data_IF_096361091875
#
_entry.id   IF_096361091875
#
_cell.length_a   1.000
_cell.length_b   1.000
_cell.length_c   1.000
_cell.angle_alpha   90.00
_cell.angle_beta   90.00
_cell.angle_gamma   90.00
#
_symmetry.space_group_name_H-M   'P 1'
#
loop_
_entity.id
_entity.type
_entity.pdbx_description
1 polymer ?
#
# COMPACT_ATOMS: atom_id res chain seq x y z
N UNK A 1 1.92 54.37 -13.53
CA UNK A 1 2.77 53.22 -13.81
C UNK A 1 4.11 53.45 -12.96
N UNK A 2 4.21 52.93 -11.69
CA UNK A 2 5.47 53.35 -11.05
C UNK A 2 6.70 52.20 -12.42
N UNK A 3 7.76 52.37 -12.03
CA UNK A 3 8.54 51.54 -12.70
C UNK A 3 8.97 50.29 -11.19
N UNK A 4 8.81 48.96 -12.61
CA UNK A 4 9.17 47.79 -11.89
C UNK A 4 10.66 47.92 -10.76
N UNK A 5 10.78 47.79 -10.30
CA UNK A 5 12.02 47.95 -9.56
C UNK A 5 12.98 46.86 -10.36
N UNK A 6 14.60 47.34 -10.88
CA UNK A 6 15.20 46.86 -11.71
C UNK A 6 15.64 45.06 -11.09
N UNK A 7 15.64 44.78 -9.37
CA UNK A 7 15.98 43.58 -9.35
C UNK A 7 14.91 42.31 -9.36
N UNK A 8 13.24 43.14 -9.27
CA UNK A 8 12.70 41.84 -9.50
C UNK A 8 12.22 41.99 -10.87
N UNK A 9 12.39 42.76 -11.96
CA UNK A 9 12.44 42.67 -13.75
C UNK A 9 13.52 41.40 -13.99
N UNK A 10 14.80 41.66 -13.07
CA UNK A 10 16.01 40.34 -13.55
C UNK A 10 15.45 39.40 -13.24
N UNK A 11 14.46 39.27 -11.53
CA UNK A 11 14.66 37.98 -11.08
C UNK A 11 12.82 37.07 -12.07
N UNK A 12 12.02 37.70 -12.72
CA UNK A 12 11.10 37.34 -12.95
C UNK A 12 11.68 36.85 -14.47
N UNK A 13 12.67 37.54 -15.15
CA UNK A 13 13.51 36.85 -16.44
C UNK A 13 14.38 35.51 -16.15
N UNK A 14 14.29 35.47 -14.80
CA UNK A 14 15.49 34.26 -14.72
C UNK A 14 14.99 32.92 -14.55
N UNK A 15 13.11 33.61 -13.91
CA UNK A 15 12.31 32.52 -13.56
C UNK A 15 11.37 32.21 -14.45
N UNK A 16 11.57 32.97 -16.23
CA UNK A 16 10.73 32.37 -17.51
C UNK A 16 11.46 31.96 -18.17
N UNK A 17 12.88 31.49 -18.11
CA UNK A 17 13.98 30.60 -18.37
C UNK A 17 13.79 29.33 -17.66
N UNK A 18 13.54 28.93 -16.58
CA UNK A 18 13.34 27.84 -15.95
C UNK A 18 12.08 26.87 -16.81
N UNK A 19 12.18 25.62 -16.60
CA UNK A 19 11.66 24.97 -17.63
C UNK A 19 10.53 24.28 -16.45
N UNK A 20 11.10 24.08 -15.13
CA UNK A 20 10.08 24.19 -14.08
C UNK A 20 8.84 24.96 -13.62
N UNK A 21 7.37 24.49 -13.13
CA UNK A 21 6.65 25.73 -12.95
C UNK A 21 7.14 26.88 -11.48
N UNK A 22 7.60 27.95 -11.42
CA UNK A 22 7.73 28.95 -10.58
C UNK A 22 7.03 30.44 -10.40
N UNK A 23 6.00 30.21 -9.14
CA UNK A 23 5.29 31.36 -8.52
C UNK A 23 6.46 32.20 -7.59
N UNK A 24 6.34 33.81 -7.65
CA UNK A 24 6.57 34.28 -6.82
C UNK A 24 5.94 35.01 -6.07
N UNK A 25 5.71 35.16 -4.85
CA UNK A 25 4.89 35.82 -3.74
C UNK A 25 5.01 36.63 -2.72
N UNK A 26 4.90 37.34 -2.22
CA UNK A 26 5.25 38.24 -1.07
C UNK A 26 4.68 37.35 0.27
N UNK A 27 4.82 38.40 1.52
CA UNK A 27 4.31 37.59 2.52
C UNK A 27 2.67 38.05 2.81
N UNK A 28 2.05 38.36 2.24
CA UNK A 28 0.47 37.98 2.45
C UNK A 28 0.09 37.37 1.26
N UNK A 29 0.61 36.44 0.91
CA UNK A 29 -0.07 35.38 -0.15
C UNK A 29 -0.21 35.79 -1.49
N UNK A 30 0.06 37.43 -1.87
CA UNK A 30 0.05 37.39 -3.68
C UNK A 30 0.88 37.37 -4.25
N UNK A 31 -0.09 36.55 -5.27
CA UNK A 31 0.88 36.49 -6.51
C UNK A 31 1.55 37.33 -6.75
N UNK A 32 3.15 37.61 -7.20
CA UNK A 32 3.50 38.96 -8.09
C UNK A 32 3.95 38.63 -9.29
N UNK A 33 4.68 37.37 -9.69
CA UNK A 33 4.87 36.66 -10.97
C UNK A 33 5.06 35.56 -11.09
N UNK A 34 4.81 34.96 -12.51
CA UNK A 34 4.35 33.25 -12.49
C UNK A 34 5.06 32.92 -14.07
N UNK A 35 6.21 31.93 -13.54
CA UNK A 35 6.48 31.61 -15.68
C UNK A 35 5.80 31.02 -16.79
N UNK A 36 6.37 30.69 -17.15
CA UNK A 36 5.43 30.76 -18.70
C UNK A 36 5.03 28.99 -18.19
N UNK A 37 6.18 27.82 -17.69
CA UNK A 37 6.25 26.96 -17.24
C UNK A 37 4.55 26.81 -16.13
N UNK A 38 4.74 27.53 -15.20
CA UNK A 38 3.36 27.58 -14.11
C UNK A 38 2.57 27.99 -14.96
N UNK A 39 2.08 28.89 -15.82
CA UNK A 39 0.56 29.32 -16.76
C UNK A 39 0.48 28.21 -17.56
N UNK A 40 1.24 27.62 -18.46
CA UNK A 40 0.69 26.11 -19.24
C UNK A 40 0.18 25.50 -18.11
N UNK A 41 1.20 24.79 -16.85
CA UNK A 41 0.60 23.54 -15.88
C UNK A 41 -0.70 24.51 -15.39
N UNK A 42 -0.82 25.23 -14.68
CA UNK A 42 -1.81 25.41 -13.70
C UNK A 42 -2.82 26.37 -14.01
N UNK A 43 -2.45 27.31 -15.12
CA UNK A 43 -3.92 28.66 -15.12
C UNK A 43 -3.51 28.71 -16.74
N UNK A 44 -3.73 28.18 -17.48
CA UNK A 44 -3.35 28.64 -19.26
C UNK A 44 -4.48 29.65 -19.33
N UNK A 45 -5.50 29.86 -18.63
CA UNK A 45 -6.75 30.35 -19.32
C UNK A 45 -6.97 31.50 -18.46
N UNK A 46 -6.50 32.11 -17.13
CA UNK A 46 -6.34 33.68 -16.68
C UNK A 46 -4.92 33.33 -16.38
N UNK A 47 -5.46 34.86 -16.37
CA UNK A 47 -3.73 35.51 -14.87
C UNK A 47 -3.97 35.51 -13.41
N UNK A 48 -2.71 34.94 -13.16
CA UNK A 48 -2.82 34.64 -11.79
C UNK A 48 -1.97 36.00 -10.76
N UNK A 49 -1.18 36.70 -11.36
CA UNK A 49 -0.74 37.85 -11.06
C UNK A 49 -1.48 38.51 -10.25
N UNK A 50 -1.33 39.14 -9.03
CA UNK A 50 -2.26 39.80 -8.22
C UNK A 50 -2.95 39.02 -7.25
N UNK A 51 -3.43 38.04 -7.68
CA UNK A 51 -4.45 36.92 -6.97
C UNK A 51 -3.61 36.70 -5.61
N UNK A 52 -4.23 35.54 -4.86
CA UNK A 52 -3.57 35.13 -3.75
C UNK A 52 -3.68 33.82 -3.91
N UNK A 53 -2.64 33.05 -3.82
CA UNK A 53 -1.84 31.73 -3.97
C UNK A 53 -3.04 30.81 -3.84
N UNK A 54 -3.33 30.51 -2.30
CA UNK A 54 -4.43 29.86 -1.76
C UNK A 54 -5.89 29.51 -2.82
N UNK A 55 -6.19 30.67 -3.38
CA UNK A 55 -7.51 31.09 -4.08
C UNK A 55 -6.91 30.37 -5.28
N UNK A 56 -5.79 30.41 -5.53
CA UNK A 56 -5.91 29.63 -7.34
C UNK A 56 -5.45 28.38 -7.36
N UNK A 57 -4.49 28.21 -6.01
CA UNK A 57 -3.95 26.21 -6.20
C UNK A 57 -4.87 25.29 -4.86
N UNK A 58 -5.80 25.66 -4.68
CA UNK A 58 -6.70 25.35 -3.43
C UNK A 58 -8.58 25.61 -3.94
N UNK A 59 -8.58 26.46 -4.12
CA UNK A 59 -9.88 27.15 -4.22
C UNK A 59 -10.52 27.94 -2.72
N UNK A 60 -8.95 28.14 -1.99
CA UNK A 60 -9.87 28.12 -0.85
C UNK A 60 -10.04 29.94 -0.41
N UNK A 61 -10.57 31.07 0.19
CA UNK A 61 -10.98 31.80 0.66
C UNK A 61 -9.98 32.51 1.88
N UNK A 62 -9.50 31.73 2.19
CA UNK A 62 -8.51 31.70 3.45
C UNK A 62 -7.15 31.11 2.99
N UNK A 63 -6.07 31.27 3.96
CA UNK A 63 -4.39 30.52 3.72
C UNK A 63 -4.92 29.11 4.03
N UNK A 64 -4.18 27.86 3.80
CA UNK A 64 -4.12 26.79 3.70
C UNK A 64 -4.32 26.01 4.74
N UNK A 65 -3.25 26.43 6.20
CA UNK A 65 -3.44 26.52 7.24
C UNK A 65 -4.39 26.80 8.36
N UNK A 66 -5.71 28.13 7.74
CA UNK A 66 -6.87 27.91 8.21
C UNK A 66 -8.11 27.19 7.97
N UNK A 67 -7.53 26.01 6.80
CA UNK A 67 -8.61 25.15 6.11
C UNK A 67 -7.78 23.37 6.30
N UNK A 68 -6.67 23.34 7.38
CA UNK A 68 -6.35 22.10 7.65
C UNK A 68 -5.23 21.87 6.86
N UNK A 69 -4.72 22.37 5.67
CA UNK A 69 -3.64 21.93 5.40
C UNK A 69 -2.29 22.46 5.65
N UNK A 70 -1.07 21.90 5.70
CA UNK A 70 0.18 22.38 6.02
C UNK A 70 0.66 23.47 5.27
N UNK A 71 0.48 25.11 5.32
CA UNK A 71 0.81 26.01 4.62
C UNK A 71 2.43 26.07 4.08
N UNK A 72 3.58 25.80 3.37
CA UNK A 72 4.48 25.97 3.41
C UNK A 72 4.67 27.61 3.39
N UNK A 73 4.19 28.69 2.80
CA UNK A 73 4.13 29.81 3.27
C UNK A 73 4.47 30.28 4.95
N UNK A 74 3.34 29.91 5.52
CA UNK A 74 3.32 29.95 7.06
C UNK A 74 4.49 29.61 7.19
N UNK A 75 5.26 28.29 7.09
CA UNK A 75 5.92 27.43 7.61
C UNK A 75 7.69 28.04 7.45
N UNK A 76 7.65 28.79 5.94
CA UNK A 76 8.95 29.49 5.74
C UNK A 76 8.75 30.90 6.26
N UNK A 77 8.31 31.27 6.75
CA UNK A 77 8.29 32.66 7.40
C UNK A 77 8.41 32.32 8.90
N UNK A 78 7.77 31.53 9.47
CA UNK A 78 8.54 31.51 11.05
C UNK A 78 9.92 30.42 11.02
N UNK A 79 10.02 30.24 10.12
CA UNK A 79 11.25 29.42 10.02
C UNK A 79 12.40 29.91 9.63
N UNK A 80 12.26 31.06 8.41
CA UNK A 80 13.35 32.05 7.97
C UNK A 80 14.11 30.69 6.84
N UNK A 81 13.50 29.67 6.92
CA UNK A 81 14.38 28.70 5.82
C UNK A 81 13.54 28.28 4.40
N UNK A 82 14.43 27.32 3.94
CA UNK A 82 13.19 26.83 2.74
C UNK A 82 12.56 25.59 3.62
N UNK A 83 11.36 25.76 2.74
CA UNK A 83 10.63 24.39 2.99
C UNK A 83 10.54 23.62 2.11
N UNK A 84 9.86 22.32 2.13
CA UNK A 84 9.39 21.22 1.21
C UNK A 84 7.49 21.04 1.79
N UNK A 85 6.52 21.00 1.19
CA UNK A 85 5.58 20.03 1.75
C UNK A 85 5.01 19.56 0.20
N UNK A 86 3.96 18.57 0.42
CA UNK A 86 3.17 17.96 -0.89
C UNK A 86 2.08 18.43 -0.87
N UNK A 87 1.24 19.17 -1.30
CA UNK A 87 -0.20 19.21 -1.50
C UNK A 87 -0.94 19.33 -2.52
N UNK A 88 -2.41 19.31 -2.27
CA UNK A 88 -3.03 18.51 -3.16
C UNK A 88 -3.54 20.01 -4.62
N UNK A 89 -3.03 20.51 -5.14
CA UNK A 89 -3.90 21.15 -6.41
C UNK A 89 -4.71 20.89 -6.95
N UNK A 90 -5.64 22.09 -7.33
CA UNK A 90 -6.66 21.83 -8.12
C UNK A 90 -5.47 22.54 -9.96
N UNK A 91 -5.28 21.48 -10.35
CA UNK A 91 -5.00 21.67 -11.97
C UNK A 91 -6.11 21.86 -13.26
N UNK A 92 -5.90 22.31 -14.42
CA UNK A 92 -6.65 22.15 -15.49
C UNK A 92 -7.42 20.54 -15.62
N UNK A 93 -6.56 19.67 -15.58
CA UNK A 93 -6.55 18.09 -15.90
C UNK A 93 -7.41 17.97 -14.52
N UNK A 94 -7.58 18.22 -13.66
CA UNK A 94 -8.16 18.10 -11.71
C UNK A 94 -7.35 18.36 -11.21
N UNK A 95 -7.72 17.72 -9.74
CA UNK A 95 -6.82 17.30 -8.35
C UNK A 95 -5.59 16.52 -8.67
N UNK A 96 -4.34 17.06 -8.39
CA UNK A 96 -3.31 16.62 -8.32
C UNK A 96 -1.74 16.51 -7.54
N UNK A 97 -1.29 15.73 -6.54
CA UNK A 97 -0.56 15.73 -5.90
C UNK A 97 1.07 16.73 -6.38
N UNK A 98 1.21 17.68 -6.07
CA UNK A 98 2.53 18.69 -6.34
C UNK A 98 3.29 19.12 -5.26
N UNK A 99 4.24 18.00 -5.72
CA UNK A 99 5.79 18.63 -4.51
C UNK A 99 5.74 20.06 -4.67
N UNK A 100 6.21 20.78 -3.92
CA UNK A 100 6.10 22.11 -3.66
C UNK A 100 7.54 22.44 -3.11
N UNK A 101 8.23 23.39 -3.36
CA UNK A 101 9.32 23.51 -2.92
C UNK A 101 9.82 25.13 -3.05
N UNK A 102 9.32 26.13 -1.64
CA UNK A 102 9.31 27.13 -1.19
C UNK A 102 10.62 27.80 -0.62
N UNK A 103 11.04 28.71 -1.29
CA UNK A 103 12.31 29.33 -0.63
C UNK A 103 12.09 30.58 -0.37
N UNK A 104 12.31 31.29 0.50
CA UNK A 104 12.81 32.78 1.25
C UNK A 104 13.72 33.19 0.54
N UNK A 105 13.64 34.43 0.25
CA UNK A 105 14.22 35.44 -1.14
C UNK A 105 14.84 36.48 -0.35
N UNK A 106 16.26 36.51 0.10
CA UNK A 106 16.37 37.82 1.03
C UNK A 106 16.60 39.09 -0.09
N UNK A 107 16.78 40.10 0.72
CA UNK A 107 17.16 41.55 0.00
C UNK A 107 18.68 41.67 0.15
N UNK A 108 19.83 42.79 0.07
CA UNK A 108 20.74 43.08 0.50
C UNK A 108 21.07 43.67 1.99
N UNK A 109 19.79 43.66 2.93
CA UNK A 109 19.92 43.86 4.55
C UNK A 109 19.67 42.19 4.82
N UNK A 110 19.65 41.67 3.96
CA UNK A 110 18.97 40.12 4.65
C UNK A 110 17.69 39.83 4.71
N UNK A 111 16.62 40.72 4.99
CA UNK A 111 15.60 40.33 5.06
C UNK A 111 14.93 39.85 4.05
N UNK A 112 13.86 38.66 4.85
CA UNK A 112 13.04 38.15 3.69
C UNK A 112 12.05 39.15 3.22
N UNK A 113 11.54 39.19 2.02
CA UNK A 113 10.78 40.29 1.92
C UNK A 113 10.17 39.67 0.06
N UNK A 114 10.13 38.45 -0.31
CA UNK A 114 9.34 37.56 -0.95
C UNK A 114 10.02 36.48 -1.12
N UNK A 115 9.36 35.14 -1.49
CA UNK A 115 9.08 33.91 -1.90
C UNK A 115 9.35 33.04 -2.57
N UNK A 116 9.83 32.23 -3.18
CA UNK A 116 10.08 31.81 -4.62
C UNK A 116 9.38 30.29 -4.27
N UNK A 117 8.08 30.04 -5.04
CA UNK A 117 8.10 28.48 -5.16
C UNK A 117 7.75 27.74 -6.37
N UNK A 118 8.74 26.66 -6.21
CA UNK A 118 9.11 25.86 -7.25
C UNK A 118 7.86 24.24 -7.50
N UNK A 119 7.27 24.10 -8.35
CA UNK A 119 5.87 23.35 -8.12
C UNK A 119 6.66 22.40 -8.88
N UNK A 120 6.48 20.85 -8.68
CA UNK A 120 6.75 19.81 -9.57
C UNK A 120 5.42 18.50 -9.29
N UNK A 121 4.38 18.50 -10.11
CA UNK A 121 3.42 17.49 -10.63
C UNK A 121 4.00 16.27 -10.51
N UNK A 122 3.54 15.42 -9.61
CA UNK A 122 4.05 14.13 -9.34
C UNK A 122 3.42 13.79 -10.69
N UNK A 123 4.07 13.40 -11.60
CA UNK A 123 3.82 12.98 -13.51
C UNK A 123 3.35 11.10 -13.20
N UNK A 124 2.46 11.20 -13.80
CA UNK A 124 1.58 9.91 -14.74
C UNK A 124 2.43 10.05 -15.71
N UNK A 125 3.39 9.19 -15.88
CA UNK A 125 3.69 8.88 -17.92
C UNK A 125 2.59 9.21 -18.66
N UNK A 126 3.06 10.16 -19.65
CA UNK A 126 1.94 10.42 -20.88
C UNK A 126 1.16 9.41 -21.52
N UNK A 127 1.85 8.11 -21.48
CA UNK A 127 1.88 6.90 -22.49
C UNK A 127 0.63 6.18 -22.02
N UNK A 128 0.27 6.54 -20.70
CA UNK A 128 -0.56 5.56 -19.75
C UNK A 128 -1.79 6.44 -19.87
N UNK A 129 -2.70 6.97 -20.59
CA UNK A 129 -4.19 6.96 -20.82
C UNK A 129 -5.27 6.60 -20.62
N UNK A 130 -4.64 5.05 -21.49
CA UNK A 130 -5.63 3.99 -21.47
C UNK A 130 -5.72 3.32 -20.12
N UNK A 131 -4.92 3.65 -18.83
CA UNK A 131 -4.83 2.48 -17.57
C UNK A 131 -3.97 3.76 -16.51
N UNK A 132 -5.20 4.53 -16.03
CA UNK A 132 -5.36 5.44 -14.95
C UNK A 132 -4.60 4.42 -13.74
N UNK A 133 -3.62 4.32 -13.76
CA UNK A 133 -2.29 3.21 -12.52
C UNK A 133 -3.50 3.84 -11.44
N UNK A 134 -3.18 2.95 -9.92
CA UNK A 134 -3.69 3.50 -8.62
C UNK A 134 -3.22 4.64 -8.60
N UNK A 135 -3.78 5.78 -7.44
CA UNK A 135 -3.13 6.89 -7.50
C UNK A 135 -3.22 6.82 -5.68
N UNK A 136 -2.70 7.40 -5.05
CA UNK A 136 -2.30 7.97 -4.08
C UNK A 136 -3.56 8.75 -3.49
N UNK A 137 -4.89 8.29 -2.68
CA UNK A 137 -5.71 9.36 -2.13
C UNK A 137 -5.96 9.34 -0.75
N UNK A 138 -5.79 10.81 -0.74
CA UNK A 138 -6.13 10.83 1.38
C UNK A 138 -6.42 12.12 1.35
N UNK A 139 -6.81 12.98 2.41
CA UNK A 139 -6.43 14.26 3.14
C UNK A 139 -6.11 14.41 4.48
N UNK A 140 -5.91 13.28 5.20
CA UNK A 140 -6.14 12.90 6.79
C UNK A 140 -4.50 13.18 7.23
N UNK A 141 -4.74 14.82 8.32
CA UNK A 141 -3.12 14.52 8.90
C UNK A 141 -2.45 13.27 8.85
N UNK A 142 -2.48 11.73 9.24
CA UNK A 142 -1.40 11.13 9.25
C UNK A 142 -1.46 10.86 7.77
N UNK A 143 -2.11 10.73 6.51
CA UNK A 143 -2.01 10.73 5.33
C UNK A 143 -0.80 11.98 4.77
N UNK A 144 -0.90 13.32 5.18
CA UNK A 144 -0.06 14.07 4.55
C UNK A 144 0.67 14.35 5.30
N UNK A 145 1.71 13.39 6.72
CA UNK A 145 2.08 13.32 7.13
C UNK A 145 3.40 12.48 6.40
N UNK A 146 2.92 11.80 6.17
CA UNK A 146 3.42 10.56 5.19
C UNK A 146 3.92 10.46 3.82
N UNK A 147 3.45 11.20 3.38
CA UNK A 147 3.28 11.93 1.88
C UNK A 147 4.54 12.94 1.99
N UNK A 148 4.57 13.91 3.34
CA UNK A 148 5.68 14.60 3.18
C UNK A 148 6.93 14.15 3.40
N UNK A 149 7.32 12.60 4.50
CA UNK A 149 8.59 11.74 4.21
C UNK A 149 8.60 11.36 3.13
N UNK A 150 7.75 10.94 1.88
CA UNK A 150 7.90 10.70 0.65
C UNK A 150 8.46 11.72 -0.34
N UNK A 151 7.81 13.35 -0.06
CA UNK A 151 8.64 13.75 -0.61
C UNK A 151 10.32 14.87 -0.49
N UNK A 152 10.16 14.82 0.95
CA UNK A 152 11.67 14.66 1.20
C UNK A 152 12.58 13.49 0.73
N UNK A 153 12.48 12.36 1.07
CA UNK A 153 12.83 11.12 0.38
C UNK A 153 13.06 11.07 -0.93
N UNK A 154 12.19 11.25 -1.67
CA UNK A 154 12.43 11.06 -3.15
C UNK A 154 13.12 11.59 -3.73
N UNK A 155 14.00 12.76 -3.67
CA UNK A 155 15.20 13.42 -4.52
C UNK A 155 16.30 12.91 -4.32
N UNK A 156 16.53 12.42 -2.92
CA UNK A 156 18.00 11.37 -2.60
C UNK A 156 17.89 9.85 -3.18
N UNK A 157 19.11 9.42 -2.63
CA UNK A 157 19.33 7.77 -2.66
C UNK A 157 19.35 6.92 -1.93
N UNK A 158 18.68 7.40 -0.80
CA UNK A 158 18.57 6.99 0.58
C UNK A 158 17.39 5.44 0.25
N UNK A 159 17.94 4.41 0.95
CA UNK A 159 17.21 3.19 0.97
C UNK A 159 15.79 3.66 1.82
N UNK A 160 15.06 3.18 1.37
CA UNK A 160 13.70 3.27 2.03
C UNK A 160 13.25 2.06 2.91
N UNK A 161 12.40 2.30 3.94
CA UNK A 161 11.88 0.97 4.79
C UNK A 161 10.23 2.02 4.45
N UNK A 162 9.51 1.00 4.03
CA UNK A 162 7.63 1.11 4.21
C UNK A 162 7.47 0.12 5.09
N UNK A 163 7.04 0.86 6.23
CA UNK A 163 5.90 -0.34 7.48
C UNK A 163 4.97 0.22 7.35
N UNK A 164 3.77 -1.12 7.46
CA UNK A 164 2.42 -0.43 7.65
C UNK A 164 1.86 -2.08 7.59
N UNK A 165 0.15 -2.11 7.45
CA UNK A 165 -0.47 -3.34 7.51
C UNK A 165 -0.79 -3.47 5.88
N UNK A 166 -0.76 -5.09 5.98
CA UNK A 166 -1.27 -5.54 4.40
C UNK A 166 -2.52 -4.51 3.73
N UNK A 167 -2.65 -4.46 2.79
CA UNK A 167 -3.62 -3.62 2.16
C UNK A 167 -3.67 -1.52 2.29
N UNK A 168 -2.32 -1.29 2.83
CA UNK A 168 -2.65 -0.09 3.24
C UNK A 168 -2.21 0.85 2.05
N UNK A 169 -1.31 0.11 0.95
CA UNK A 169 -1.10 0.71 -0.14
C UNK A 169 0.26 1.17 -0.45
N UNK A 170 1.71 0.06 0.65
CA UNK A 170 2.61 0.11 0.35
C UNK A 170 3.62 -0.05 -1.19
N UNK A 171 2.53 -0.95 -1.73
CA UNK A 171 3.64 -0.51 -3.64
C UNK A 171 3.28 0.78 -3.88
N UNK A 172 1.90 1.35 -4.15
CA UNK A 172 1.81 2.70 -4.84
C UNK A 172 2.58 4.03 -3.68
N UNK A 173 3.20 3.67 -2.28
CA UNK A 173 4.20 4.27 -1.77
C UNK A 173 5.11 4.40 -2.47
N UNK A 174 5.81 3.18 -2.61
CA UNK A 174 6.87 2.59 -3.18
C UNK A 174 7.53 3.69 -4.54
N UNK A 175 5.74 3.25 -5.54
CA UNK A 175 6.02 4.17 -6.83
C UNK A 175 6.15 5.65 -6.67
N UNK A 176 5.63 6.30 -5.87
CA UNK A 176 5.69 7.48 -5.34
C UNK A 176 7.06 7.70 -4.86
N UNK A 177 7.98 7.15 -4.23
CA UNK A 177 9.06 7.37 -4.30
C UNK A 177 9.76 7.33 -5.27
N UNK A 178 9.60 6.04 -5.97
CA UNK A 178 10.77 6.29 -7.08
C UNK A 178 10.15 7.50 -8.26
N UNK A 179 8.87 7.90 -8.36
CA UNK A 179 8.52 9.23 -9.82
C UNK A 179 9.09 10.25 -9.03
N UNK A 180 9.05 10.72 -7.82
CA UNK A 180 10.08 11.39 -6.88
C UNK A 180 11.26 11.92 -7.19
N UNK A 181 12.22 10.29 -7.89
CA UNK A 181 13.46 10.55 -7.33
C UNK A 181 14.07 10.82 -9.17
N UNK A 182 15.50 11.05 -8.59
CA UNK A 182 16.30 11.24 -10.20
C UNK A 182 16.23 10.20 -11.19
N UNK A 183 15.69 9.31 -10.48
CA UNK A 183 15.78 7.67 -11.24
C UNK A 183 14.17 7.84 -11.88
N UNK A 184 13.20 8.42 -11.71
CA UNK A 184 11.77 8.69 -12.37
C UNK A 184 11.49 7.92 -13.45
N UNK A 185 12.61 8.44 -14.57
CA UNK A 185 12.19 7.86 -16.16
C UNK A 185 13.08 6.50 -16.06
N UNK A 186 13.70 5.95 -15.41
CA UNK A 186 14.21 4.72 -15.56
C UNK A 186 13.37 3.41 -14.74
N UNK A 187 13.91 2.33 -14.69
CA UNK A 187 12.68 1.07 -14.25
C UNK A 187 12.28 1.05 -13.10
N UNK A 188 11.53 0.86 -12.53
CA UNK A 188 11.43 0.32 -11.24
C UNK A 188 10.74 -1.06 -11.23
N UNK A 189 11.33 -1.85 -10.82
CA UNK A 189 11.39 -3.17 -10.97
C UNK A 189 10.92 -3.79 -9.42
N UNK A 190 9.80 -4.51 -9.14
CA UNK A 190 9.13 -5.03 -7.89
C UNK A 190 9.53 -6.32 -7.87
N UNK A 191 10.01 -6.98 -6.58
CA UNK A 191 10.25 -8.14 -6.53
C UNK A 191 9.12 -8.47 -4.98
N UNK A 192 8.15 -9.53 -4.92
CA UNK A 192 7.02 -10.27 -4.19
C UNK A 192 8.87 -11.05 -3.15
N UNK A 193 8.85 -10.83 -2.19
CA UNK A 193 9.69 -11.59 -1.42
C UNK A 193 8.75 -12.84 -0.86
N UNK A 194 7.58 -12.86 -0.75
CA UNK A 194 7.04 -14.42 -0.11
C UNK A 194 6.25 -15.05 -1.22
N UNK A 195 6.59 -14.96 -2.30
CA UNK A 195 5.82 -15.48 -3.35
C UNK A 195 6.31 -16.97 -3.88
N UNK A 196 7.77 -17.01 -3.24
CA UNK A 196 9.09 -18.21 -4.14
C UNK A 196 9.68 -18.40 -3.03
N UNK A 197 9.34 -20.08 -3.34
CA UNK A 197 10.65 -21.19 -2.55
C UNK A 197 12.56 -20.59 -2.69
N UNK A 198 13.05 -20.44 -1.86
CA UNK A 198 13.97 -19.66 -1.61
C UNK A 198 15.33 -20.39 -2.53
N UNK A 199 15.29 -21.07 -3.46
CA UNK A 199 16.17 -21.54 -4.82
C UNK A 199 15.55 -20.62 -5.62
N UNK A 200 14.08 -20.57 -6.20
CA UNK A 200 13.42 -19.93 -7.34
C UNK A 200 13.93 -18.39 -6.53
N UNK A 201 13.28 -17.92 -5.81
CA UNK A 201 13.95 -16.37 -5.32
C UNK A 201 14.95 -16.05 -5.46
N UNK A 202 15.80 -16.99 -5.32
CA UNK A 202 17.52 -16.56 -5.54
C UNK A 202 17.81 -16.64 -6.86
N UNK A 203 17.31 -17.64 -7.74
CA UNK A 203 17.63 -17.16 -9.28
C UNK A 203 16.36 -16.18 -10.24
N UNK A 204 15.57 -15.83 -9.70
CA UNK A 204 14.43 -14.34 -10.39
C UNK A 204 15.80 -13.19 -9.54
N UNK A 205 16.27 -13.05 -8.34
CA UNK A 205 16.72 -12.19 -8.00
C UNK A 205 17.93 -11.30 -8.75
N UNK A 206 18.74 -12.39 -8.52
CA UNK A 206 20.21 -12.21 -9.09
C UNK A 206 20.13 -13.18 -10.37
N UNK A 207 19.81 -13.76 -10.95
CA UNK A 207 20.05 -15.01 -12.24
C UNK A 207 20.50 -15.67 -11.93
N UNK A 208 20.65 -16.60 -13.22
CA UNK A 208 21.57 -17.69 -13.34
C UNK A 208 22.18 -18.53 -14.22
N UNK A 209 23.37 -19.15 -14.07
CA UNK A 209 23.95 -19.71 -15.85
C UNK A 209 23.41 -20.92 -15.85
N UNK A 210 24.02 -21.59 -17.00
CA UNK A 210 23.53 -22.62 -17.54
C UNK A 210 24.01 -23.53 -16.80
N UNK A 211 23.26 -24.72 -16.50
CA UNK A 211 23.49 -25.41 -15.38
C UNK A 211 24.02 -25.36 -14.12
N UNK A 212 23.46 -24.24 -13.47
CA UNK A 212 23.23 -23.69 -12.13
C UNK A 212 22.82 -25.00 -10.99
N UNK A 213 21.30 -25.12 -11.80
CA UNK A 213 20.46 -26.42 -10.78
C UNK A 213 19.80 -27.32 -12.35
N UNK A 214 19.05 -27.87 -11.79
CA UNK A 214 18.03 -28.86 -12.39
C UNK A 214 17.03 -28.60 -12.64
N UNK A 215 17.13 -28.25 -14.44
CA UNK A 215 16.57 -27.16 -15.35
C UNK A 215 17.22 -26.13 -15.77
N UNK A 216 18.09 -25.49 -15.19
CA UNK A 216 18.94 -24.39 -15.65
C UNK A 216 19.10 -24.92 -17.34
N UNK A 217 18.16 -24.60 -18.15
CA UNK A 217 18.87 -25.28 -19.60
C UNK A 217 19.89 -23.95 -20.30
N UNK A 218 19.25 -22.93 -19.75
CA UNK A 218 19.71 -21.11 -20.55
C UNK A 218 20.55 -20.40 -19.12
N UNK A 219 20.68 -19.88 -19.67
CA UNK A 219 21.48 -18.68 -18.23
C UNK A 219 20.46 -17.05 -18.79
N UNK A 220 20.01 -17.18 -17.77
CA UNK A 220 19.15 -15.99 -17.08
C UNK A 220 18.91 -15.02 -16.31
N UNK A 221 19.24 -13.17 -16.33
CA UNK A 221 19.39 -12.19 -15.88
C UNK A 221 18.41 -12.35 -14.90
N UNK A 222 19.01 -11.95 -13.68
CA UNK A 222 17.92 -11.86 -12.44
C UNK A 222 17.65 -9.95 -12.44
N UNK A 223 16.61 -10.01 -11.93
CA UNK A 223 15.71 -8.79 -10.98
C UNK A 223 16.80 -7.46 -11.20
N UNK A 224 17.82 -8.24 -10.15
CA UNK A 224 18.90 -7.10 -10.08
C UNK A 224 19.41 -6.13 -10.88
N UNK A 225 19.28 -7.15 -12.50
CA UNK A 225 20.54 -6.68 -13.41
C UNK A 225 19.30 -6.13 -14.48
N UNK A 226 17.97 -5.80 -14.12
CA UNK A 226 17.10 -5.51 -14.81
C UNK A 226 16.64 -4.10 -13.96
N UNK A 227 16.86 -4.19 -12.92
CA UNK A 227 16.36 -2.66 -12.18
C UNK A 227 17.83 -2.10 -12.08
N UNK A 228 18.97 -2.40 -12.76
CA UNK A 228 20.29 -1.33 -12.64
C UNK A 228 19.82 -0.21 -13.31
N UNK A 229 20.78 0.79 -13.12
CA UNK A 229 20.11 1.83 -13.34
C UNK A 229 18.90 3.05 -12.82
N UNK A 230 18.00 2.17 -12.37
CA UNK A 230 16.90 2.29 -11.47
C UNK A 230 16.23 2.17 -10.31
N UNK A 231 15.04 1.75 -10.31
CA UNK A 231 14.74 1.15 -8.29
C UNK A 231 14.90 -0.14 -8.37
N UNK A 232 15.19 -0.77 -7.70
CA UNK A 232 14.16 -2.43 -7.09
C UNK A 232 13.16 -1.74 -5.93
N UNK A 233 12.34 -2.71 -5.86
CA UNK A 233 11.21 -2.58 -4.79
C UNK A 233 11.02 -4.21 -4.11
N UNK A 234 11.43 -4.23 -3.10
CA UNK A 234 11.27 -5.64 -2.48
C UNK A 234 10.08 -5.33 -1.31
N UNK A 235 9.42 -6.24 -1.84
CA UNK A 235 7.70 -6.36 -1.35
C UNK A 235 7.77 -7.41 0.01
N UNK A 236 7.23 -7.00 1.30
CA UNK A 236 7.30 -8.23 2.15
C UNK A 236 8.98 -9.00 2.12
N UNK A 237 9.70 -7.98 2.78
CA UNK A 237 11.04 -8.33 3.16
C UNK A 237 10.95 -8.69 4.04
N UNK A 238 10.46 -8.96 5.35
CA UNK A 238 10.81 -9.95 6.34
C UNK A 238 10.15 -11.18 5.94
N UNK A 239 10.08 -11.86 4.87
CA UNK A 239 9.80 -12.98 4.16
C UNK A 239 11.05 -13.36 3.82
N UNK A 240 12.31 -12.84 3.71
CA UNK A 240 13.32 -13.07 2.97
C UNK A 240 13.98 -13.90 4.21
N UNK A 241 14.84 -15.49 3.30
CA UNK A 241 15.45 -16.72 4.14
C UNK A 241 16.57 -15.96 4.33
N UNK A 242 17.31 -16.46 5.61
CA UNK A 242 18.31 -15.61 6.11
C UNK A 242 19.21 -16.11 5.39
N UNK A 243 19.60 -16.78 4.77
CA UNK A 243 20.67 -17.06 3.69
C UNK A 243 20.64 -16.52 2.62
N UNK A 244 19.43 -15.24 2.49
CA UNK A 244 19.46 -14.90 0.96
C UNK A 244 19.27 -13.08 1.53
N UNK A 245 19.22 -12.94 3.46
CA UNK A 245 19.91 -11.60 3.60
C UNK A 245 20.98 -11.32 3.60
N UNK A 246 22.17 -12.03 3.58
CA UNK A 246 23.30 -12.16 3.63
C UNK A 246 23.92 -11.80 2.29
N UNK A 247 22.83 -11.98 1.31
CA UNK A 247 23.70 -11.38 -0.23
C UNK A 247 22.78 -10.82 -0.37
N UNK A 248 21.66 -9.95 0.17
CA UNK A 248 20.98 -8.95 -0.24
C UNK A 248 21.56 -7.78 0.69
N UNK A 249 22.02 -8.50 1.72
CA UNK A 249 23.14 -6.93 2.40
C UNK A 249 24.28 -6.77 1.99
N UNK A 250 25.22 -8.04 1.12
CA UNK A 250 26.18 -7.64 0.09
C UNK A 250 25.97 -6.99 -0.91
N UNK A 251 24.99 -7.02 -1.43
CA UNK A 251 24.20 -6.52 -2.72
C UNK A 251 23.89 -4.42 -2.56
N UNK A 252 23.11 -4.41 -0.78
CA UNK A 252 23.06 -3.33 -0.64
C UNK A 252 24.48 -2.47 -0.26
N UNK A 253 25.62 -2.53 0.58
CA UNK A 253 26.44 -2.25 0.76
C UNK A 253 27.39 -1.92 -0.12
N UNK A 254 27.71 -3.17 -1.06
CA UNK A 254 28.80 -2.82 -2.09
C UNK A 254 28.20 -2.82 -3.45
N UNK A 255 27.18 -2.55 -4.04
CA UNK A 255 26.90 -2.93 -5.52
C UNK A 255 27.09 -4.18 -5.68
N UNK A 256 27.47 -5.21 -5.11
CA UNK A 256 27.81 -6.38 -6.19
C UNK A 256 26.95 -7.68 -5.62
N UNK A 257 27.16 -8.37 -6.48
CA UNK A 257 25.95 -9.72 -6.59
C UNK A 257 26.74 -11.06 -7.57
N UNK A 258 26.42 -12.00 -7.51
CA UNK A 258 26.54 -13.11 -8.40
C UNK A 258 25.38 -13.88 -8.50
N UNK A 259 25.43 -14.26 -9.96
CA UNK A 259 24.58 -15.15 -10.48
C UNK A 259 24.52 -16.68 -10.01
N UNK A 260 23.50 -17.46 -9.27
CA UNK A 260 23.71 -19.01 -9.32
C UNK A 260 24.28 -19.76 -9.81
N UNK A 261 25.39 -20.73 -10.03
CA UNK A 261 26.28 -21.46 -10.35
C UNK A 261 27.16 -20.20 -10.92
N UNK A 262 27.70 -19.16 -10.95
CA UNK A 262 28.74 -18.16 -11.60
C UNK A 262 29.61 -17.90 -9.89
N UNK A 263 30.91 -17.90 -10.34
CA UNK A 263 32.04 -17.35 -9.31
C UNK A 263 32.10 -15.60 -10.39
N UNK A 264 31.63 -15.33 -11.04
CA UNK A 264 32.15 -13.47 -11.74
C UNK A 264 31.05 -12.68 -10.12
N UNK A 265 32.05 -11.44 -10.23
CA UNK A 265 31.63 -10.42 -9.54
C UNK A 265 30.84 -9.48 -10.37
N UNK A 266 29.61 -9.32 -10.10
CA UNK A 266 28.62 -8.15 -10.75
C UNK A 266 28.50 -6.87 -10.30
N UNK A 267 28.10 -6.13 -11.12
CA UNK A 267 27.87 -4.74 -10.17
C UNK A 267 26.74 -4.07 -10.91
N UNK A 268 25.89 -3.67 -9.75
CA UNK A 268 24.54 -3.34 -10.01
C UNK A 268 24.61 -1.53 -9.42
N UNK A 269 23.93 -0.81 -10.12
CA UNK A 269 24.06 0.42 -9.55
C UNK A 269 22.11 0.72 -9.13
N UNK A 270 21.62 0.00 -7.95
CA UNK A 270 20.56 0.15 -7.60
C UNK A 270 19.88 0.86 -6.70
N UNK A 271 18.84 1.83 -6.92
CA UNK A 271 18.10 2.38 -5.57
C UNK A 271 17.20 1.10 -4.78
N UNK A 272 17.03 1.30 -3.81
CA UNK A 272 16.28 -0.03 -3.04
C UNK A 272 15.31 0.80 -2.19
N UNK A 273 13.85 0.63 -2.36
CA UNK A 273 13.19 1.02 -1.71
C UNK A 273 11.96 -0.55 -1.03
N UNK A 274 12.07 -0.77 0.41
CA UNK A 274 11.64 -2.23 0.52
C UNK A 274 10.40 -1.61 1.44
N UNK A 275 9.10 -3.34 1.76
CA UNK A 275 8.61 -2.70 2.40
C UNK A 275 7.95 -4.21 3.11
N UNK A 276 7.48 -3.81 3.95
CA UNK A 276 6.84 -5.13 4.93
C UNK A 276 5.36 -4.62 6.10
N UNK A 277 4.98 -5.50 6.50
CA UNK A 277 3.78 -5.47 7.56
C UNK A 277 4.39 -6.39 8.78
N UNK A 278 5.69 -6.69 8.42
CA UNK A 278 6.11 -7.79 9.83
C UNK A 278 7.04 -6.29 11.36
N UNK A 279 6.73 -6.58 12.13
CA UNK A 279 7.66 -6.41 12.85
C UNK A 279 9.21 -6.37 13.17
N UNK A 280 10.78 -6.05 12.14
CA UNK A 280 11.74 -6.20 11.77
C UNK A 280 12.69 -6.59 12.98
N UNK A 281 12.30 -5.50 13.86
CA UNK A 281 12.86 -5.48 15.49
C UNK A 281 12.10 -6.33 16.43
N UNK A 282 11.33 -7.17 16.08
CA UNK A 282 11.07 -8.27 16.99
C UNK A 282 12.06 -9.59 16.44
N UNK A 283 11.50 -9.79 14.48
CA UNK A 283 12.48 -10.73 13.98
C UNK A 283 13.58 -10.64 14.29
N UNK A 284 14.54 -9.26 14.48
CA UNK A 284 15.67 -9.30 14.68
C UNK A 284 15.88 -10.34 16.53
N UNK A 285 15.31 -9.76 17.27
CA UNK A 285 15.05 -9.69 18.55
C UNK A 285 15.13 -11.94 18.39
N UNK A 286 14.28 -12.63 17.41
CA UNK A 286 14.09 -13.83 17.29
C UNK A 286 15.05 -14.65 16.75
N UNK A 287 16.02 -13.53 16.22
CA UNK A 287 17.19 -14.54 15.11
C UNK A 287 16.76 -14.46 14.03
N UNK A 288 15.72 -14.36 13.33
CA UNK A 288 14.77 -14.67 12.05
C UNK A 288 14.99 -13.57 11.04
N UNK A 289 15.71 -12.48 11.56
CA UNK A 289 16.22 -11.41 10.46
C UNK A 289 17.53 -10.91 11.08
N UNK A 290 18.13 -10.94 10.45
CA UNK A 290 19.74 -10.05 10.27
C UNK A 290 19.82 -8.93 11.00
N UNK A 291 20.39 -8.52 11.98
CA UNK A 291 20.07 -6.59 12.60
C UNK A 291 21.19 -5.59 11.57
N UNK A 292 22.38 -6.43 11.06
CA UNK A 292 23.05 -5.19 10.14
C UNK A 292 22.49 -5.33 8.63
N UNK A 293 21.25 -6.21 8.06
CA UNK A 293 20.36 -5.85 7.36
C UNK A 293 19.60 -5.09 7.65
N UNK A 294 19.06 -5.02 8.79
CA UNK A 294 17.54 -4.00 9.25
C UNK A 294 18.12 -2.40 9.39
N UNK A 295 18.99 -2.58 9.86
CA UNK A 295 20.38 -1.31 9.77
C UNK A 295 20.08 -0.15 8.24
N UNK A 296 20.23 -1.75 7.34
CA UNK A 296 21.01 -1.05 6.20
C UNK A 296 19.65 -0.85 5.03
N UNK A 297 18.34 -1.44 5.63
CA UNK A 297 17.19 -1.31 4.78
C UNK A 297 16.44 0.35 5.56
N UNK A 298 16.18 -0.09 7.04
CA UNK A 298 15.91 1.03 7.91
C UNK A 298 16.79 2.29 7.67
N UNK A 299 17.14 2.94 6.94
CA UNK A 299 17.86 4.27 6.28
C UNK A 299 17.17 5.51 6.84
N UNK A 300 15.91 5.28 5.66
CA UNK A 300 14.35 6.40 5.94
C UNK A 300 13.10 5.24 6.05
N UNK A 301 12.59 5.01 7.63
CA UNK A 301 11.91 4.66 7.52
C UNK A 301 10.43 5.24 7.29
N UNK A 302 9.49 4.66 6.61
CA UNK A 302 8.29 5.89 6.74
C UNK A 302 6.85 5.01 6.90
N UNK A 303 6.40 4.87 7.77
CA UNK A 303 5.04 4.32 8.58
C UNK A 303 3.93 4.70 7.70
N UNK A 304 2.73 3.85 7.20
CA UNK A 304 1.80 4.30 6.32
C UNK A 304 0.97 3.47 7.52
N UNK A 305 -0.20 5.14 7.66
CA UNK A 305 -1.09 4.61 8.74
C UNK A 305 -2.37 3.85 8.42
N UNK A 306 -2.57 2.72 8.58
CA UNK A 306 -3.78 1.86 8.64
C UNK A 306 -5.37 2.76 8.32
N UNK A 307 -5.84 1.93 7.57
CA UNK A 307 -7.26 2.62 7.21
C UNK A 307 -8.32 3.64 8.36
N UNK A 308 -8.09 2.88 9.37
CA UNK A 308 -8.63 3.52 10.63
C UNK A 308 -7.59 4.82 10.91
N UNK A 309 -7.02 4.65 10.96
CA UNK A 309 -6.32 5.93 11.17
C UNK A 309 -6.74 7.16 10.54
N UNK A 310 -7.29 6.72 8.90
CA UNK A 310 -7.85 7.82 8.58
C UNK A 310 -9.07 7.69 7.70
N UNK A 311 -9.70 7.28 8.81
CA UNK A 311 -11.24 6.97 8.21
C UNK A 311 -11.93 8.17 7.83
N UNK A 312 -11.68 9.06 7.69
CA UNK A 312 -11.86 10.59 7.04
C UNK A 312 -11.56 10.45 5.52
N UNK A 313 -10.22 9.27 5.20
CA UNK A 313 -10.32 9.62 3.44
C UNK A 313 -11.32 8.48 3.14
N UNK A 314 -11.92 8.12 3.81
CA UNK A 314 -13.09 7.30 3.51
C UNK A 314 -13.96 7.57 2.26
N UNK A 315 -14.10 8.99 2.40
CA UNK A 315 -15.05 10.02 2.12
C UNK A 315 -14.69 10.02 0.06
N UNK A 316 -13.24 9.77 0.19
CA UNK A 316 -12.25 10.35 -1.04
C UNK A 316 -12.32 8.75 -1.67
N UNK A 317 -11.84 7.63 -0.57
CA UNK A 317 -11.58 7.04 -1.49
C UNK A 317 -12.78 6.13 -2.07
N UNK A 318 -13.73 6.23 -1.18
CA UNK A 318 -15.13 4.83 -1.89
C UNK A 318 -15.32 5.49 -3.48
N UNK A 319 -15.51 7.13 -3.41
CA UNK A 319 -15.84 7.01 -4.94
C UNK A 319 -14.93 6.69 -6.31
N UNK A 320 -13.48 7.00 -6.03
CA UNK A 320 -12.47 6.67 -6.86
C UNK A 320 -12.77 5.41 -6.72
N UNK A 321 -12.56 4.73 -5.88
CA UNK A 321 -12.55 2.60 -5.79
C UNK A 321 -13.49 1.92 -6.44
N UNK A 322 -14.75 2.88 -6.16
CA UNK A 322 -16.15 2.66 -7.45
C UNK A 322 -16.17 2.76 -8.99
N UNK A 323 -15.22 3.52 -9.18
CA UNK A 323 -15.11 3.54 -10.18
C UNK A 323 -14.10 3.10 -10.95
N UNK A 324 -13.55 2.72 -10.67
CA UNK A 324 -12.47 1.44 -10.81
C UNK A 324 -13.16 0.01 -10.95
N UNK A 325 -14.00 -0.37 -10.09
CA UNK A 325 -14.59 -1.62 -9.58
C UNK A 325 -15.99 -1.97 -10.24
N UNK A 326 -16.49 -0.60 -10.67
CA UNK A 326 -18.03 -0.73 -11.47
C UNK A 326 -17.57 -0.10 -12.46
N UNK A 327 -16.93 -0.39 -13.33
CA UNK A 327 -16.43 -0.21 -14.77
C UNK A 327 -18.04 0.18 -15.42
N UNK A 328 -17.94 1.51 -16.27
CA UNK A 328 -19.32 1.41 -16.55
C UNK A 328 -20.66 1.90 -15.83
N UNK A 329 -20.85 1.83 -14.67
CA UNK A 329 -21.70 2.01 -13.86
C UNK A 329 -21.31 3.38 -13.00
N UNK A 330 -22.28 4.55 -13.27
CA UNK A 330 -22.26 6.02 -11.95
C UNK A 330 -22.86 5.87 -10.58
N UNK A 331 -21.99 4.79 -10.02
CA UNK A 331 -22.58 4.73 -8.90
C UNK A 331 -22.31 5.79 -7.41
N UNK A 332 -22.87 5.50 -6.63
CA UNK A 332 -22.84 7.20 -5.46
C UNK A 332 -22.90 5.97 -4.27
N UNK A 333 -22.38 6.97 -2.91
CA UNK A 333 -22.62 6.18 -2.13
C UNK A 333 -23.51 7.12 -1.11
N UNK A 334 -24.60 6.27 -0.70
CA UNK A 334 -25.15 7.27 0.60
C UNK A 334 -24.88 7.97 1.64
N UNK A 335 -25.09 8.69 2.38
CA UNK A 335 -24.50 9.84 3.02
C UNK A 335 -24.18 8.63 4.74
N UNK A 336 -25.17 8.33 4.90
CA UNK A 336 -25.52 6.86 5.92
C UNK A 336 -24.73 5.85 5.54
N UNK A 337 -24.29 4.71 4.27
CA UNK A 337 -23.33 3.92 4.19
C UNK A 337 -22.47 4.44 4.12
N UNK A 338 -21.88 5.48 4.12
CA UNK A 338 -20.69 6.15 3.84
C UNK A 338 -20.07 6.26 5.66
N UNK A 339 -20.61 6.82 6.42
CA UNK A 339 -20.61 6.36 7.91
C UNK A 339 -20.74 5.19 8.46
N UNK A 340 -21.51 4.34 8.08
CA UNK A 340 -21.04 2.72 8.04
C UNK A 340 -19.85 2.52 8.04
N UNK A 341 -19.33 2.81 6.78
CA UNK A 341 -18.32 2.31 6.40
C UNK A 341 -16.88 2.82 7.22
N UNK A 342 -17.07 4.41 7.63
CA UNK A 342 -15.99 4.82 8.34
C UNK A 342 -16.28 4.45 9.57
N UNK A 343 -17.51 3.71 10.10
CA UNK A 343 -17.51 2.72 11.47
C UNK A 343 -16.51 1.68 11.21
N UNK A 344 -16.36 1.08 10.38
CA UNK A 344 -15.73 -0.14 10.28
C UNK A 344 -14.07 0.07 10.62
N UNK A 345 -13.56 -1.18 11.39
CA UNK A 345 -12.02 -1.01 11.54
C UNK A 345 -11.30 -1.44 10.90
N UNK A 346 -11.46 -2.10 9.26
CA UNK A 346 -10.90 -2.57 8.29
C UNK A 346 -9.25 -2.77 8.23
N UNK A 347 -9.24 -4.30 8.86
CA UNK A 347 -7.96 -5.18 9.15
C UNK A 347 -7.49 -4.98 8.21
N UNK A 348 -8.02 -5.56 6.61
CA UNK A 348 -7.30 -5.95 5.54
C UNK A 348 -7.51 -4.36 4.97
N UNK A 349 -7.77 -2.80 5.55
CA UNK A 349 -7.70 -1.62 4.82
C UNK A 349 -7.79 -1.61 3.43
N UNK A 350 -7.30 -0.84 2.53
CA UNK A 350 -7.98 -0.44 1.16
C UNK A 350 -8.32 -1.47 0.48
N UNK A 351 -7.28 -2.83 0.70
CA UNK A 351 -7.55 -3.88 -0.12
C UNK A 351 -9.09 -4.57 0.29
N UNK A 352 -9.54 -4.13 1.78
CA UNK A 352 -10.49 -4.83 1.93
C UNK A 352 -11.92 -3.67 1.46
N UNK A 353 -12.07 -3.07 2.08
CA UNK A 353 -12.73 -1.52 0.90
C UNK A 353 -12.99 -1.82 0.17
N UNK A 354 -11.69 -1.91 -0.87
CA UNK A 354 -11.73 -2.15 -2.39
C UNK A 354 -12.34 -3.29 -2.75
N UNK A 355 -12.84 -4.30 -1.68
CA UNK A 355 -13.53 -5.51 -2.22
C UNK A 355 -14.96 -5.54 -1.50
N UNK A 356 -14.71 -4.87 -0.24
CA UNK A 356 -16.45 -4.56 -0.08
C UNK A 356 -17.43 -4.02 -1.15
N UNK A 357 -16.55 -2.79 -1.20
CA UNK A 357 -17.58 -2.02 -2.72
C UNK A 357 -17.55 -2.59 -3.84
N UNK A 358 -16.46 -3.45 -5.03
CA UNK A 358 -16.75 -4.15 -5.62
C UNK A 358 -18.02 -5.16 -5.09
N UNK A 359 -18.34 -6.04 -4.52
CA UNK A 359 -19.36 -6.85 -3.72
C UNK A 359 -20.22 -5.89 -3.47
N UNK A 360 -20.90 -4.65 -3.20
CA UNK A 360 -21.49 -3.83 -3.04
C UNK A 360 -21.91 -3.28 -4.16
N UNK A 361 -21.44 -3.04 -4.98
CA UNK A 361 -21.35 -2.62 -6.83
C UNK A 361 -22.41 -3.70 -7.30
N UNK A 362 -22.06 -5.08 -6.98
CA UNK A 362 -23.33 -6.30 -7.64
C UNK A 362 -24.64 -6.60 -7.09
N UNK A 363 -24.41 -6.10 -6.00
CA UNK A 363 -25.58 -6.20 -5.22
C UNK A 363 -26.24 -5.25 -5.25
N UNK A 364 -26.45 -3.61 -5.80
CA UNK A 364 -27.23 -2.57 -6.05
C UNK A 364 -27.06 -2.68 -7.53
N UNK A 365 -28.59 -2.59 -7.88
CA UNK A 365 -29.29 -2.78 -8.82
C UNK A 365 -29.09 -1.42 -9.58
N UNK A 366 -29.66 -0.52 -8.91
CA UNK A 366 -29.67 1.20 -8.91
C UNK A 366 -28.56 1.67 -8.52
N UNK A 367 -28.36 3.51 -8.99
CA UNK A 367 -27.37 4.05 -8.64
C UNK A 367 -26.89 4.76 -7.94
N UNK A 368 -27.77 4.42 -6.12
CA UNK A 368 -27.11 4.44 -5.04
C UNK A 368 -27.17 3.66 -4.00
N UNK A 369 -25.62 3.47 -3.60
CA UNK A 369 -25.19 2.51 -2.67
C UNK A 369 -26.29 2.87 -1.16
N UNK A 370 -27.05 1.99 -0.84
CA UNK A 370 -27.64 2.34 0.60
C UNK A 370 -26.64 1.58 1.64
N UNK A 371 -27.62 1.41 2.68
CA UNK A 371 -26.79 0.47 3.66
C UNK A 371 -27.00 -0.62 4.10
N UNK A 372 -28.28 -0.96 3.21
CA UNK A 372 -28.66 -2.41 3.51
C UNK A 372 -27.88 -2.76 2.45
N UNK A 373 -27.17 -2.53 1.18
CA UNK A 373 -26.10 -3.10 0.22
C UNK A 373 -25.18 -3.34 0.93
N UNK A 374 -24.04 -2.26 1.69
CA UNK A 374 -22.87 -2.11 2.56
C UNK A 374 -23.04 -3.64 3.87
N UNK A 375 -24.22 -3.89 4.39
CA UNK A 375 -24.48 -4.35 5.61
C UNK A 375 -24.74 -5.82 4.71
N UNK A 376 -25.60 -6.08 3.80
CA UNK A 376 -25.87 -7.46 3.31
C UNK A 376 -24.18 -8.20 2.56
N UNK A 377 -23.09 -6.78 2.18
CA UNK A 377 -22.13 -7.44 1.30
C UNK A 377 -21.16 -7.51 2.90
N UNK A 378 -20.80 -6.79 3.62
CA UNK A 378 -20.35 -7.28 5.03
C UNK A 378 -20.95 -8.61 5.80
N UNK A 379 -22.26 -8.85 5.66
CA UNK A 379 -22.65 -10.23 6.45
C UNK A 379 -21.57 -11.47 5.29
N UNK A 380 -21.47 -11.28 4.07
CA UNK A 380 -21.01 -11.97 3.55
C UNK A 380 -19.38 -12.31 3.56
N UNK A 381 -19.12 -11.78 3.95
CA UNK A 381 -17.63 -11.91 4.65
C UNK A 381 -17.10 -12.02 5.97
N UNK A 382 -18.11 -11.70 6.84
CA UNK A 382 -18.17 -12.46 8.39
C UNK A 382 -18.89 -13.31 8.60
N UNK A 383 -18.72 -15.46 8.20
CA UNK A 383 -18.86 -16.36 8.70
C UNK A 383 -19.71 -15.81 9.80
N UNK A 384 -21.09 -16.20 10.01
CA UNK A 384 -21.42 -16.01 11.49
C UNK A 384 -20.68 -16.38 12.97
N UNK A 385 -19.72 -15.67 13.34
CA UNK A 385 -19.08 -15.79 14.24
C UNK A 385 -20.08 -15.44 15.47
N UNK A 386 -20.23 -16.55 16.07
CA UNK A 386 -21.19 -17.20 17.13
C UNK A 386 -21.91 -15.53 17.74
N UNK A 387 -23.09 -15.63 17.56
CA UNK A 387 -23.72 -14.45 18.24
C UNK A 387 -24.49 -15.75 19.61
N UNK A 388 -23.34 -15.60 20.63
CA UNK A 388 -23.50 -16.57 21.48
C UNK A 388 -22.69 -15.09 22.76
N UNK A 389 -24.00 -15.41 23.39
CA UNK A 389 -23.75 -14.48 24.82
C UNK A 389 -23.57 -13.05 25.46
N UNK A 390 -24.52 -12.31 24.94
CA UNK A 390 -24.33 -11.05 25.45
C UNK A 390 -26.24 -11.26 26.78
N UNK A 391 -26.16 -12.33 27.37
CA UNK A 391 -27.43 -12.73 28.09
C UNK A 391 -27.37 -11.62 29.64
N UNK A 392 -28.24 -10.74 29.54
CA UNK A 392 -28.23 -9.53 30.59
C UNK A 392 -28.47 -10.77 31.51
N UNK A 393 -27.88 -10.46 32.73
CA UNK A 393 -28.01 -11.08 34.30
C UNK A 393 -28.97 -10.15 34.46
N UNK A 394 -30.43 -10.36 34.70
CA UNK A 394 -31.42 -10.63 35.62
C UNK A 394 -31.23 -11.36 37.02
N UNK A 395 -31.49 -10.52 38.10
CA UNK A 395 -31.86 -11.56 39.19
C UNK A 395 -32.58 -12.17 39.88
N UNK A 396 -32.88 -13.48 39.89
CA UNK A 396 -34.07 -14.02 40.42
C UNK A 396 -33.88 -14.38 41.78
N UNK A 397 -34.66 -14.29 42.77
CA UNK A 397 -34.78 -14.69 44.23
C UNK A 397 -35.05 -16.32 44.53
N UNK A 398 -34.08 -16.40 45.40
CA UNK A 398 -33.56 -17.53 45.86
C UNK A 398 -35.51 -18.21 46.59
N UNK A 399 -35.56 -19.70 46.09
CA UNK A 399 -35.97 -20.79 46.53
C UNK A 399 -35.95 -22.21 46.25
N UNK A 400 -35.83 -22.50 48.12
CA UNK A 400 -35.68 -24.13 48.01
C UNK A 400 -35.10 -25.24 47.59
N UNK A 401 -35.07 -25.94 48.52
CA UNK A 401 -34.39 -27.41 48.01
C UNK A 401 -35.60 -28.62 48.04
N UNK A 402 -35.66 -29.40 46.63
CA UNK A 402 -36.09 -30.86 46.65
C UNK A 402 -34.93 -31.64 45.61
N UNK A 403 -34.68 -32.89 46.25
CA UNK A 403 -34.25 -33.44 46.02
C UNK A 403 -34.65 -34.94 45.22
N UNK A 404 -34.61 -34.96 44.18
CA UNK A 404 -34.52 -36.17 43.55
C UNK A 404 -33.75 -36.66 42.58
N UNK A 405 -33.61 -37.91 42.98
CA UNK A 405 -32.57 -38.90 42.48
C UNK A 405 -32.91 -39.25 40.65
N UNK A 406 -32.08 -39.12 39.78
CA UNK A 406 -32.44 -39.64 38.83
C UNK A 406 -31.64 -40.76 38.35
N UNK A 407 -32.46 -42.44 37.75
CA UNK A 407 -31.92 -43.53 37.06
C UNK A 407 -30.65 -43.23 36.03
N UNK A 408 -29.82 -43.90 35.50
CA UNK A 408 -28.79 -43.98 34.76
C UNK A 408 -29.27 -44.09 33.63
N UNK A 409 -28.35 -42.69 32.98
CA UNK A 409 -28.62 -42.69 31.39
C UNK A 409 -27.46 -43.19 30.65
N UNK A 410 -27.77 -44.29 30.00
CA UNK A 410 -26.67 -44.71 28.65
C UNK A 410 -25.63 -44.22 28.34
N UNK A 411 -24.21 -44.25 27.82
CA UNK A 411 -22.83 -43.89 27.64
C UNK A 411 -23.42 -43.26 26.11
N UNK A 412 -23.66 -42.22 25.48
CA UNK A 412 -23.58 -41.62 24.32
C UNK A 412 -21.68 -41.93 23.72
N UNK A 413 -21.38 -42.41 22.74
CA UNK A 413 -20.18 -42.66 22.27
C UNK A 413 -19.20 -41.50 22.47
N UNK A 414 -18.54 -41.24 23.50
CA UNK A 414 -17.61 -39.88 23.34
C UNK A 414 -16.23 -39.69 22.08
N UNK A 415 -16.40 -39.20 21.53
CA UNK A 415 -15.36 -39.15 19.79
C UNK A 415 -13.69 -39.03 20.78
N UNK A 416 -13.16 -39.67 20.60
CA UNK A 416 -11.73 -39.88 20.95
C UNK A 416 -10.83 -38.55 20.19
N UNK A 417 -9.97 -37.61 21.37
CA UNK A 417 -9.49 -36.85 21.33
C UNK A 417 -8.16 -37.31 20.05
N UNK A 418 -8.26 -36.30 18.53
CA UNK A 418 -7.43 -36.12 17.73
C UNK A 418 -5.96 -36.01 18.24
N UNK A 419 -5.09 -37.15 17.96
CA UNK A 419 -3.88 -36.78 18.63
C UNK A 419 -2.87 -36.01 17.24
N UNK A 420 -3.08 -34.92 18.41
CA UNK A 420 -1.97 -34.09 17.28
C UNK A 420 -0.64 -34.14 16.27
N UNK A 421 -0.13 -34.96 16.91
CA UNK A 421 1.16 -35.41 16.34
C UNK A 421 1.20 -36.68 15.16
N UNK A 422 0.27 -36.54 14.49
CA UNK A 422 0.19 -37.85 13.40
C UNK A 422 0.46 -36.89 11.86
N UNK A 423 1.28 -37.60 11.16
CA UNK A 423 1.41 -36.67 9.73
C UNK A 423 0.26 -36.44 8.91
N UNK A 424 0.33 -35.19 8.27
CA UNK A 424 -0.72 -35.15 7.74
C UNK A 424 -1.54 -36.27 7.06
N UNK A 425 -0.82 -36.90 6.02
CA UNK A 425 -1.22 -37.73 4.84
C UNK A 425 -2.07 -39.05 6.04
N UNK A 426 -1.58 -39.33 7.14
CA UNK A 426 -2.70 -40.08 8.17
C UNK A 426 -3.33 -40.02 8.89
N UNK A 427 -3.67 -38.80 9.34
CA UNK A 427 -4.67 -37.84 9.27
C UNK A 427 -5.67 -37.53 8.15
N UNK A 428 -5.52 -37.66 6.90
CA UNK A 428 -6.36 -37.41 5.71
C UNK A 428 -6.98 -38.99 5.43
N UNK A 429 -6.26 -39.93 5.63
CA UNK A 429 -6.52 -41.49 5.55
C UNK A 429 -7.22 -42.01 6.75
N UNK A 430 -7.67 -41.53 7.64
CA UNK A 430 -8.24 -41.52 9.10
C UNK A 430 -9.49 -40.75 8.92
N UNK A 431 -9.64 -39.86 8.69
CA UNK A 431 -10.93 -39.07 8.18
C UNK A 431 -11.53 -39.63 7.32
N UNK A 432 -10.47 -40.27 6.31
CA UNK A 432 -11.98 -40.54 4.84
C UNK A 432 -12.20 -42.11 5.27
N UNK A 433 -11.57 -42.58 6.00
CA UNK A 433 -11.93 -44.05 6.59
C UNK A 433 -13.19 -43.65 7.34
N UNK A 434 -13.15 -43.22 8.27
CA UNK A 434 -14.48 -42.59 9.22
C UNK A 434 -15.31 -42.02 8.24
N UNK A 435 -15.56 -41.50 7.50
CA UNK A 435 -16.60 -40.86 6.26
C UNK A 435 -17.19 -42.06 5.60
N UNK A 436 -16.13 -42.65 5.38
CA UNK A 436 -16.50 -43.67 4.93
C UNK A 436 -17.16 -45.13 5.13
N UNK A 437 -17.38 -44.86 6.89
CA UNK A 437 -17.93 -45.89 7.23
C UNK A 437 -18.89 -45.32 7.83
N UNK A 438 -19.36 -44.22 7.88
CA UNK A 438 -20.75 -43.56 8.23
C UNK A 438 -21.72 -43.00 6.70
N UNK A 439 -21.10 -42.96 5.50
CA UNK A 439 -21.90 -43.39 4.78
C UNK A 439 -22.42 -44.26 3.79
N UNK A 440 -24.07 -43.88 3.50
CA UNK A 440 -24.55 -44.89 3.36
C UNK A 440 -24.91 -44.82 1.82
N UNK A 441 -24.22 -43.97 1.38
CA UNK A 441 -24.65 -43.49 -0.68
C UNK A 441 -24.06 -44.41 -1.24
N UNK A 442 -23.74 -43.79 -2.37
CA UNK A 442 -23.36 -44.14 -3.63
C UNK A 442 -21.27 -43.48 -3.55
N UNK A 443 -20.16 -43.67 -4.29
CA UNK A 443 -19.15 -43.27 -4.15
C UNK A 443 -18.93 -41.91 -4.59
N UNK A 444 -19.70 -41.57 -6.03
CA UNK A 444 -20.21 -40.54 -6.68
C UNK A 444 -20.52 -39.35 -5.72
N UNK A 445 -21.87 -39.61 -4.62
CA UNK A 445 -22.03 -38.81 -3.31
C UNK A 445 -21.28 -38.63 -2.40
N UNK A 446 -20.31 -39.89 -2.14
CA UNK A 446 -19.19 -39.95 -1.21
C UNK A 446 -18.44 -38.16 -1.80
N UNK A 447 -17.74 -38.65 -3.20
CA UNK A 447 -17.03 -37.58 -3.95
C UNK A 447 -17.57 -35.98 -3.82
N UNK A 448 -18.98 -35.93 -4.18
CA UNK A 448 -19.12 -34.61 -4.48
C UNK A 448 -19.86 -33.55 -2.88
N UNK A 449 -19.83 -34.66 -1.81
CA UNK A 449 -20.02 -34.60 -0.26
C UNK A 449 -18.62 -34.12 0.05
N UNK A 450 -17.22 -34.72 -0.03
CA UNK A 450 -16.10 -34.24 0.08
C UNK A 450 -15.26 -33.18 -0.55
N UNK A 451 -15.86 -32.75 -2.12
CA UNK A 451 -15.59 -31.73 -2.83
C UNK A 451 -14.60 -32.45 -4.02
N UNK A 452 -14.63 -33.36 -4.44
CA UNK A 452 -13.18 -33.94 -4.60
C UNK A 452 -14.27 -34.87 -6.11
N UNK A 453 -13.11 -35.08 -7.01
CA UNK A 453 -13.67 -35.90 -7.98
C UNK A 453 -13.97 -37.38 -7.66
N UNK A 454 -14.19 -38.29 -7.98
CA UNK A 454 -14.82 -39.67 -7.99
C UNK A 454 -13.17 -40.22 -8.28
N UNK A 455 -12.58 -39.79 -9.48
CA UNK A 455 -11.47 -40.59 -10.06
C UNK A 455 -9.90 -40.14 -8.66
N UNK A 456 -10.34 -38.67 -8.36
CA UNK A 456 -9.36 -38.84 -6.97
C UNK A 456 -9.95 -39.40 -5.56
N UNK A 457 -11.03 -39.69 -5.56
CA UNK A 457 -11.63 -40.42 -4.53
C UNK A 457 -10.82 -41.94 -4.23
N UNK A 458 -11.32 -42.58 -5.70
CA UNK A 458 -10.68 -44.06 -6.20
C UNK A 458 -9.50 -44.28 -5.85
N UNK A 459 -8.67 -43.54 -6.39
CA UNK A 459 -6.92 -43.01 -5.92
C UNK A 459 -6.52 -43.00 -4.66
N UNK A 460 -7.51 -42.32 -3.92
CA UNK A 460 -7.05 -42.18 -2.38
C UNK A 460 -7.77 -43.79 -1.20
N UNK A 461 -8.56 -44.11 -1.76
CA UNK A 461 -9.59 -45.50 -1.35
C UNK A 461 -8.38 -46.42 -1.52
N UNK A 462 -7.83 -46.44 -2.33
CA UNK A 462 -6.62 -47.88 -3.40
C UNK A 462 -5.27 -47.56 -2.40
N UNK A 463 -5.27 -46.44 -1.83
CA UNK A 463 -4.16 -46.54 -0.53
C UNK A 463 -4.42 -46.40 0.30
N UNK A 464 -5.80 -47.01 0.65
CA UNK A 464 -6.25 -47.55 2.20
C UNK A 464 -6.30 -48.90 1.89
N UNK A 465 -6.05 -49.62 1.26
CA UNK A 465 -6.04 -51.02 0.44
C UNK A 465 -4.48 -51.46 1.04
N UNK A 466 -4.01 -52.44 2.34
CA UNK A 466 -3.32 -53.05 2.84
C UNK A 466 -2.68 -54.18 1.43
N UNK A 467 -2.13 -53.78 0.64
CA UNK A 467 -1.17 -54.89 -0.90
C UNK A 467 -1.05 -53.94 -1.88
N UNK A 468 -0.90 -53.01 -1.79
CA UNK A 468 -0.83 -52.38 -4.03
C UNK A 468 0.57 -51.73 -3.38
N UNK A 469 1.71 -52.69 -3.35
CA UNK A 469 3.48 -52.20 -3.42
C UNK A 469 3.73 -53.42 -4.84
N UNK A 470 3.39 -53.08 -5.75
CA UNK A 470 4.63 -53.36 -7.29
C UNK A 470 4.42 -52.33 -7.93
#
# INVERSE_FOLDING_TARGET
MNPTPKPFAELTSFLDEQAEPYILFDDHYRILAANAAYRRAFSPNQSVVGRMCYEVSHHYSSPCDQNGETCPLARARASGQRERVLHLHHTPKGEAYVNIELTPLRNAAGVVTLFAEKMETLRHSPDQEADAGPVLIGRSPAFAAMLGLVARVGPSMATVLLLGESGTGKELVARAVHEASPRAARPLVAVDCSSLPETLFESELFGHERGAFTGAHVARAGLVEAASGGTLFLDEVGDIPLSMQVKLLRLLETGTYRRVGSTELRRADIRVVSATHRDLEQMVRDGRFREDLYFRLSTFPIRLPALRERAEDIALLAPALLQRVASGRNLRVSAEALALLQAQPWPGNVRELRNLLERTSLLCDGSVIEVSHVQQALAVTRPAAVAGVASGASPLPAATAASVSPAPAEPSPTAAPLDANLPLRELELRVLRERLARHQGSRASLAAELGISERTLYRRLRALEPGASE
#
